data_IF_616201056128
#
_entry.id   IF_616201056128
#
_cell.length_a   1.000
_cell.length_b   1.000
_cell.length_c   1.000
_cell.angle_alpha   90.00
_cell.angle_beta   90.00
_cell.angle_gamma   90.00
#
_symmetry.space_group_name_H-M   'P 1'
#
loop_
_entity.id
_entity.type
_entity.pdbx_description
1 polymer ?
#
# COMPACT_ATOMS: atom_id res chain seq x y z
N UNK A 1 -25.92 -4.93 20.86
CA UNK A 1 -26.25 -4.23 20.09
C UNK A 1 -24.80 -4.06 19.60
N UNK A 2 -24.52 -3.99 17.95
CA UNK A 2 -23.19 -3.82 17.09
C UNK A 2 -23.12 -2.47 16.73
N UNK A 3 -23.24 -1.43 16.79
CA UNK A 3 -23.06 -0.01 16.57
C UNK A 3 -22.00 0.31 17.00
N UNK A 4 -21.09 -0.34 17.70
CA UNK A 4 -19.17 -0.07 17.31
C UNK A 4 -18.60 0.45 16.19
N UNK A 5 -18.74 -0.28 15.43
CA UNK A 5 -18.56 -0.65 13.77
C UNK A 5 -18.94 1.17 13.30
N UNK A 6 -20.76 0.73 13.12
CA UNK A 6 -20.89 2.30 12.60
C UNK A 6 -20.37 3.52 13.46
N UNK A 7 -19.98 3.21 14.66
CA UNK A 7 -19.49 4.60 15.29
C UNK A 7 -18.10 4.50 15.77
N UNK A 8 -17.16 4.31 15.35
CA UNK A 8 -15.63 3.91 14.87
C UNK A 8 -15.70 5.02 13.70
N UNK A 9 -16.45 4.21 12.89
CA UNK A 9 -16.05 4.79 11.53
C UNK A 9 -16.69 6.18 11.04
N UNK A 10 -17.78 6.56 12.00
CA UNK A 10 -18.38 7.58 12.34
C UNK A 10 -17.26 8.73 13.06
N UNK A 11 -16.04 8.06 13.94
CA UNK A 11 -15.20 8.89 14.70
C UNK A 11 -14.13 9.18 13.85
N UNK A 12 -13.79 7.91 12.73
CA UNK A 12 -12.70 8.23 11.58
C UNK A 12 -13.02 9.31 11.31
N UNK A 13 -14.07 9.66 10.63
CA UNK A 13 -15.02 10.64 9.63
C UNK A 13 -14.97 12.21 10.41
N UNK A 14 -15.41 11.69 11.60
CA UNK A 14 -15.25 12.83 12.50
C UNK A 14 -14.10 14.02 12.38
N UNK A 15 -12.62 13.06 12.66
CA UNK A 15 -11.28 13.26 12.91
C UNK A 15 -10.77 13.67 11.36
N UNK A 16 -11.02 13.29 10.22
CA UNK A 16 -10.75 13.05 8.85
C UNK A 16 -11.25 14.84 8.20
N UNK A 17 -12.27 14.92 8.77
CA UNK A 17 -12.75 16.15 8.90
C UNK A 17 -12.34 17.30 9.94
N UNK A 18 -11.65 17.16 10.85
CA UNK A 18 -10.91 17.93 11.73
C UNK A 18 -9.30 18.37 11.14
N UNK A 19 -8.99 17.42 10.47
CA UNK A 19 -7.53 17.24 9.83
C UNK A 19 -8.18 17.70 8.32
N UNK A 20 -8.75 18.11 8.03
CA UNK A 20 -9.33 18.57 6.49
C UNK A 20 -9.52 20.25 6.78
N UNK A 21 -9.93 20.60 8.13
CA UNK A 21 -10.41 21.82 8.48
C UNK A 21 -8.74 22.17 8.88
N UNK A 22 -7.85 21.88 9.62
CA UNK A 22 -6.98 22.68 10.34
C UNK A 22 -5.61 22.15 8.81
N UNK A 23 -6.54 22.20 7.79
CA UNK A 23 -5.54 21.87 6.26
C UNK A 23 -4.45 21.25 6.48
N UNK A 24 -4.65 19.92 7.24
CA UNK A 24 -3.12 19.15 7.72
C UNK A 24 -3.10 18.65 6.45
N UNK A 25 -1.60 18.66 6.24
CA UNK A 25 -0.81 18.08 5.53
C UNK A 25 -0.60 16.38 5.06
N UNK A 26 -1.33 15.37 6.04
CA UNK A 26 -1.56 14.37 6.18
C UNK A 26 -3.08 13.84 5.66
N UNK A 27 -4.05 14.89 5.56
CA UNK A 27 -5.50 15.04 5.18
C UNK A 27 -5.18 14.00 3.57
N UNK A 28 -6.77 13.35 3.43
CA UNK A 28 -6.73 12.51 2.02
C UNK A 28 -7.93 12.65 1.90
N UNK A 29 -8.54 12.97 0.81
CA UNK A 29 -10.08 12.60 0.42
C UNK A 29 -10.31 11.56 0.09
N UNK A 30 -9.78 10.19 -0.63
CA UNK A 30 -9.74 8.85 -0.17
C UNK A 30 -10.23 8.65 0.70
N UNK A 31 -9.54 8.89 1.90
CA UNK A 31 -9.72 8.62 3.14
C UNK A 31 -11.06 8.71 4.04
N UNK A 32 -11.14 10.15 3.20
CA UNK A 32 -12.58 10.82 3.66
C UNK A 32 -13.83 9.73 3.04
N UNK A 33 -13.81 9.80 2.08
CA UNK A 33 -14.32 8.85 1.00
C UNK A 33 -14.58 7.33 1.38
N UNK A 34 -13.79 6.85 1.69
CA UNK A 34 -14.28 5.52 1.88
C UNK A 34 -14.58 5.58 2.94
N UNK A 35 -14.01 5.86 4.62
CA UNK A 35 -14.55 5.93 5.52
C UNK A 35 -16.40 6.11 5.55
N UNK A 36 -16.88 7.51 4.57
CA UNK A 36 -18.04 7.17 4.53
C UNK A 36 -18.92 6.73 3.51
N UNK A 37 -17.92 5.95 2.47
CA UNK A 37 -18.67 4.37 1.81
C UNK A 37 -19.00 3.29 2.68
N UNK A 38 -17.98 3.41 3.98
CA UNK A 38 -18.05 2.34 4.36
C UNK A 38 -19.35 2.62 5.50
N UNK A 39 -19.14 3.80 5.87
CA UNK A 39 -20.90 3.81 7.09
C UNK A 39 -21.78 4.24 6.45
N UNK A 40 -21.94 4.36 4.79
CA UNK A 40 -22.80 4.42 3.86
C UNK A 40 -23.03 2.90 3.49
N UNK A 41 -22.31 1.72 3.80
CA UNK A 41 -22.61 0.80 4.06
C UNK A 41 -23.02 -0.21 4.68
N UNK A 42 -22.95 -0.08 6.25
CA UNK A 42 -22.75 -0.48 7.30
C UNK A 42 -24.09 0.16 7.83
N UNK A 43 -24.85 1.39 7.65
CA UNK A 43 -26.44 2.06 7.74
C UNK A 43 -27.53 1.41 6.77
N UNK A 44 -26.55 0.83 5.47
CA UNK A 44 -27.99 0.05 4.43
C UNK A 44 -27.84 -1.56 5.07
N UNK A 45 -27.14 -2.01 5.96
CA UNK A 45 -27.17 -2.89 6.23
C UNK A 45 -28.19 -3.69 7.53
N UNK A 46 -28.62 -4.31 7.75
CA UNK A 46 -30.44 -4.41 8.73
C UNK A 46 -29.43 -4.87 9.72
N UNK A 47 -30.14 -4.59 11.07
CA UNK A 47 -29.97 -4.83 12.22
C UNK A 47 -29.39 -5.80 12.86
N UNK A 48 -29.68 -6.86 12.46
CA UNK A 48 -28.80 -8.13 13.07
C UNK A 48 -27.00 -8.19 12.02
N UNK A 49 -26.83 -7.93 10.99
CA UNK A 49 -26.08 -8.03 10.43
C UNK A 49 -25.14 -6.93 10.99
N UNK A 50 -25.42 -5.71 11.35
CA UNK A 50 -25.11 -5.07 12.28
C UNK A 50 -24.65 -5.35 13.78
N UNK A 51 -25.15 -6.24 13.98
CA UNK A 51 -24.93 -7.08 15.46
C UNK A 51 -23.27 -7.31 15.67
N UNK A 52 -22.66 -7.31 16.71
CA UNK A 52 -21.12 -7.73 17.00
C UNK A 52 -20.74 -9.08 16.98
N UNK A 53 -20.86 -9.15 15.72
CA UNK A 53 -20.37 -10.84 15.52
C UNK A 53 -18.88 -10.75 15.54
N UNK A 54 -18.02 -11.57 16.62
CA UNK A 54 -16.72 -12.06 16.94
C UNK A 54 -16.57 -12.40 15.42
N UNK A 55 -15.14 -12.15 14.95
CA UNK A 55 -14.54 -12.18 13.59
C UNK A 55 -15.04 -14.07 13.54
N UNK A 56 -15.91 -14.73 12.57
CA UNK A 56 -15.80 -15.95 12.45
C UNK A 56 -14.64 -16.93 12.15
N UNK A 57 -13.55 -17.23 13.02
CA UNK A 57 -12.42 -17.66 12.98
C UNK A 57 -12.89 -19.50 12.46
N UNK A 58 -12.54 -20.11 11.30
CA UNK A 58 -12.57 -21.33 11.31
C UNK A 58 -11.30 -22.46 12.13
N UNK A 59 -11.77 -23.08 12.47
CA UNK A 59 -10.90 -24.14 12.47
C UNK A 59 -9.98 -24.27 10.67
N UNK A 60 -8.77 -24.26 10.82
CA UNK A 60 -8.18 -24.82 9.52
C UNK A 60 -7.60 -26.35 10.00
N UNK A 61 -6.52 -26.85 9.15
CA UNK A 61 -5.35 -27.99 9.01
C UNK A 61 -4.12 -27.58 9.14
N UNK A 62 -3.33 -28.32 9.60
CA UNK A 62 -2.14 -27.95 9.48
C UNK A 62 -1.62 -26.57 8.21
N UNK A 63 -0.93 -25.46 8.96
CA UNK A 63 -0.96 -24.70 8.09
C UNK A 63 0.43 -24.26 7.90
N UNK A 64 1.14 -24.36 6.94
CA UNK A 64 2.36 -23.51 6.42
C UNK A 64 2.26 -22.62 6.29
N UNK A 65 3.47 -21.67 6.64
CA UNK A 65 3.05 -20.17 6.40
C UNK A 65 4.75 -19.83 5.83
N UNK A 66 5.26 -18.98 4.62
CA UNK A 66 6.16 -18.61 4.12
C UNK A 66 6.10 -16.92 4.32
N UNK A 67 7.03 -16.79 4.72
CA UNK A 67 7.25 -14.78 5.29
C UNK A 67 7.46 -14.04 4.11
N UNK A 68 6.51 -13.21 3.69
CA UNK A 68 6.42 -12.07 3.20
C UNK A 68 7.14 -10.99 3.36
N UNK A 69 5.77 -10.29 4.34
CA UNK A 69 7.17 -8.94 5.28
C UNK A 69 6.03 -8.92 6.22
N UNK A 70 6.72 -7.80 7.12
CA UNK A 70 6.30 -7.20 8.41
C UNK A 70 5.72 -5.51 8.15
N UNK A 71 4.91 -5.50 8.38
CA UNK A 71 3.80 -4.14 8.69
C UNK A 71 3.86 -3.21 9.55
N UNK A 72 4.50 -2.22 9.95
CA UNK A 72 4.36 -1.54 11.18
C UNK A 72 2.86 -0.80 11.14
N UNK A 73 2.22 -1.19 11.92
CA UNK A 73 0.53 -0.58 12.37
C UNK A 73 1.05 0.61 13.53
N UNK A 74 0.47 1.56 13.02
CA UNK A 74 0.33 2.86 13.35
C UNK A 74 -1.11 3.85 13.28
N UNK A 75 -2.05 3.67 13.78
CA UNK A 75 -3.78 3.89 13.78
C UNK A 75 -3.78 5.41 14.58
N UNK A 76 -4.76 6.08 13.29
CA UNK A 76 -5.69 7.51 14.32
C UNK A 76 -6.40 7.24 15.55
N UNK A 77 -6.80 5.93 15.94
CA UNK A 77 -7.45 5.37 16.66
C UNK A 77 -6.38 5.00 18.37
N UNK A 78 -5.33 5.25 17.83
CA UNK A 78 -4.81 4.99 19.15
C UNK A 78 -3.99 3.82 19.57
N UNK A 79 -4.24 2.98 18.42
CA UNK A 79 -3.90 1.37 18.45
C UNK A 79 -2.33 1.19 17.55
N UNK A 80 -1.07 0.54 18.14
CA UNK A 80 -0.32 0.19 17.21
C UNK A 80 0.50 -0.93 17.47
N UNK A 81 0.88 -1.71 16.53
CA UNK A 81 1.59 -2.98 16.64
C UNK A 81 2.43 -3.07 15.45
N UNK A 82 2.68 -4.46 15.00
CA UNK A 82 3.12 -5.12 13.77
C UNK A 82 2.03 -6.14 13.29
N UNK A 83 2.14 -6.20 11.96
CA UNK A 83 1.45 -7.35 10.90
C UNK A 83 2.06 -7.94 9.71
N UNK A 84 2.54 -9.42 10.24
CA UNK A 84 3.21 -10.20 8.96
C UNK A 84 2.55 -10.35 8.50
N UNK A 85 2.69 -10.17 7.28
CA UNK A 85 2.06 -11.08 5.70
C UNK A 85 2.88 -11.94 5.51
N UNK A 86 2.10 -13.38 5.20
CA UNK A 86 2.60 -14.89 4.58
C UNK A 86 1.88 -15.24 3.51
N UNK A 87 2.62 -16.21 2.99
CA UNK A 87 1.97 -17.17 1.89
C UNK A 87 1.73 -18.31 2.46
N UNK A 88 0.83 -18.74 2.32
CA UNK A 88 0.34 -20.13 2.43
C UNK A 88 0.05 -21.14 0.96
N UNK A 89 0.43 -22.84 1.57
CA UNK A 89 0.04 -23.20 0.45
C UNK A 89 -1.02 -23.30 -0.58
N UNK A 90 -1.92 -23.19 0.07
CA UNK A 90 -3.17 -22.56 -1.27
C UNK A 90 -3.10 -21.31 -2.19
N UNK A 91 -1.64 -20.80 -1.92
CA UNK A 91 -0.92 -19.61 -2.97
C UNK A 91 -2.31 -18.16 -2.42
N UNK A 92 -3.04 -18.28 -1.25
CA UNK A 92 -3.46 -17.21 -0.61
C UNK A 92 -2.89 -16.78 0.28
N UNK A 93 -2.64 -15.35 0.61
CA UNK A 93 -1.87 -14.14 1.39
C UNK A 93 -2.65 -15.01 3.05
N UNK A 94 -1.79 -14.41 4.22
CA UNK A 94 -2.88 -14.82 5.51
C UNK A 94 -1.68 -13.94 6.22
N UNK A 95 -2.40 -13.32 7.27
CA UNK A 95 -1.68 -12.14 8.33
C UNK A 95 -1.64 -13.17 9.40
N UNK A 96 -0.75 -12.66 10.64
CA UNK A 96 -0.24 -12.55 11.80
C UNK A 96 0.13 -11.19 12.41
N UNK A 97 -0.77 -11.17 13.24
CA UNK A 97 -1.04 -9.21 14.15
C UNK A 97 -0.80 -9.59 15.34
N UNK A 98 0.17 -9.14 16.26
CA UNK A 98 0.06 -7.85 17.29
C UNK A 98 -0.20 -6.80 17.66
N UNK A 99 -1.33 -6.02 17.45
CA UNK A 99 -2.07 -4.84 17.65
C UNK A 99 -2.71 -4.59 18.88
N UNK A 100 -2.34 -3.34 19.28
CA UNK A 100 -3.13 -2.93 20.52
C UNK A 100 -3.32 -2.00 21.01
N UNK A 101 -3.77 -0.99 21.92
CA UNK A 101 -3.23 0.26 22.16
C UNK A 101 -1.85 0.69 22.45
N UNK A 102 -1.51 1.99 22.17
CA UNK A 102 0.03 1.88 21.75
C UNK A 102 0.30 3.48 20.63
N UNK A 103 1.45 3.81 20.59
CA UNK A 103 2.14 4.74 19.88
C UNK A 103 3.05 3.88 19.02
N UNK A 104 4.18 4.67 18.13
CA UNK A 104 5.09 4.19 17.11
C UNK A 104 6.03 3.24 17.81
N UNK A 105 6.59 3.59 18.75
CA UNK A 105 7.29 2.49 19.86
C UNK A 105 6.87 1.34 20.34
N UNK A 106 5.21 1.18 20.65
CA UNK A 106 4.72 -0.67 20.05
C UNK A 106 4.99 -0.92 18.75
N UNK A 107 4.82 -0.06 17.94
CA UNK A 107 5.25 -1.36 16.82
C UNK A 107 6.58 -1.47 16.42
N UNK A 108 7.09 -0.75 16.86
CA UNK A 108 8.69 -1.87 16.69
C UNK A 108 8.54 -2.90 17.77
N UNK A 109 8.30 -2.56 19.04
CA UNK A 109 8.26 -3.81 20.09
C UNK A 109 7.21 -4.99 19.73
N UNK A 110 6.22 -4.73 18.97
CA UNK A 110 5.28 -5.71 18.44
C UNK A 110 6.11 -6.69 17.10
N UNK A 111 7.02 -6.26 16.25
CA UNK A 111 7.81 -6.83 15.56
C UNK A 111 8.64 -7.61 16.75
N UNK A 112 9.06 -7.48 17.53
CA UNK A 112 9.88 -8.63 18.10
C UNK A 112 8.88 -9.62 18.82
N UNK A 113 7.71 -9.86 18.94
CA UNK A 113 6.58 -10.59 19.66
C UNK A 113 6.91 -11.98 19.11
N UNK A 114 7.11 -13.06 19.62
CA UNK A 114 6.56 -14.18 19.07
C UNK A 114 5.72 -14.72 18.19
N UNK A 115 5.83 -15.84 17.23
CA UNK A 115 4.82 -15.97 16.32
C UNK A 115 3.46 -16.56 17.10
N UNK A 116 2.53 -16.77 17.42
CA UNK A 116 1.36 -17.51 18.17
C UNK A 116 1.20 -19.12 18.32
N UNK A 117 1.83 -19.83 19.25
CA UNK A 117 1.73 -21.38 19.50
C UNK A 117 2.55 -21.59 19.83
N UNK A 118 3.49 -20.84 20.93
CA UNK A 118 4.69 -21.36 21.29
C UNK A 118 6.43 -21.46 20.62
N UNK A 119 6.00 -20.91 19.32
CA UNK A 119 7.06 -20.74 18.67
C UNK A 119 8.14 -19.63 19.18
N UNK A 120 9.90 -19.89 19.12
CA UNK A 120 10.30 -18.50 19.44
C UNK A 120 10.59 -17.83 18.30
N UNK A 121 10.57 -18.05 16.91
CA UNK A 121 10.63 -17.22 16.25
C UNK A 121 9.52 -15.63 16.37
N UNK A 122 10.22 -14.83 16.04
CA UNK A 122 9.78 -13.29 16.03
C UNK A 122 8.84 -12.99 14.81
N UNK A 123 7.74 -11.89 15.08
CA UNK A 123 7.28 -11.91 13.74
C UNK A 123 8.04 -11.09 12.54
N UNK A 124 8.63 -10.18 13.10
CA UNK A 124 9.82 -9.72 12.04
C UNK A 124 10.73 -10.94 11.30
N UNK A 125 11.41 -12.06 12.51
CA UNK A 125 11.74 -13.30 11.72
C UNK A 125 11.05 -14.10 10.76
N UNK A 126 10.28 -14.15 11.34
CA UNK A 126 8.77 -14.36 10.23
C UNK A 126 8.59 -14.09 8.53
N UNK A 127 8.59 -12.20 9.12
CA UNK A 127 9.07 -11.49 8.12
C UNK A 127 9.66 -11.48 6.59
N UNK A 128 10.99 -11.25 7.50
CA UNK A 128 12.22 -11.31 6.76
C UNK A 128 12.52 -13.05 5.74
N UNK A 129 12.19 -14.06 5.50
CA UNK A 129 11.82 -14.95 4.68
C UNK A 129 11.78 -16.13 5.59
N UNK A 130 11.10 -16.27 6.72
CA UNK A 130 11.23 -17.03 7.58
C UNK A 130 9.99 -18.03 7.21
N UNK A 131 10.05 -19.31 7.83
CA UNK A 131 9.22 -19.85 7.83
C UNK A 131 8.25 -21.03 9.32
N UNK A 132 7.47 -20.91 9.27
CA UNK A 132 6.53 -21.51 10.46
C UNK A 132 5.44 -22.70 9.93
N UNK A 133 5.23 -23.37 10.47
CA UNK A 133 4.41 -24.22 10.73
C UNK A 133 3.02 -24.77 11.95
N UNK A 134 1.49 -24.43 11.43
CA UNK A 134 0.48 -24.06 12.55
C UNK A 134 0.13 -25.12 12.76
N UNK A 135 -0.03 -26.07 14.20
CA UNK A 135 -1.10 -27.23 14.30
C UNK A 135 -2.58 -26.38 14.81
N UNK A 136 -3.55 -26.71 14.33
CA UNK A 136 -4.83 -26.55 14.96
C UNK A 136 -4.83 -25.31 14.98
N UNK A 137 -4.68 -24.33 13.66
CA UNK A 137 -4.75 -22.82 14.03
C UNK A 137 -6.07 -22.25 13.44
N UNK A 138 -6.79 -21.24 13.79
CA UNK A 138 -8.26 -20.87 12.96
C UNK A 138 -7.50 -19.58 12.53
N UNK A 139 -8.68 -19.59 11.03
CA UNK A 139 -8.10 -18.28 10.57
C UNK A 139 -9.89 -17.76 10.22
N UNK A 140 -9.78 -16.46 10.15
CA UNK A 140 -11.19 -15.59 9.63
C UNK A 140 -11.54 -15.64 8.01
N UNK A 141 -12.12 -15.03 7.85
CA UNK A 141 -12.62 -15.18 5.93
C UNK A 141 -12.05 -13.76 5.68
N UNK A 142 -11.16 -13.13 6.14
CA UNK A 142 -10.09 -11.73 6.02
C UNK A 142 -8.57 -12.46 5.95
N UNK A 143 -8.40 -13.89 5.88
CA UNK A 143 -7.05 -14.19 5.82
C UNK A 143 -6.55 -13.93 7.09
N UNK A 144 -6.84 -13.18 8.28
CA UNK A 144 -6.10 -13.43 9.79
C UNK A 144 -6.26 -14.34 10.51
N UNK A 145 -5.11 -14.85 11.25
CA UNK A 145 -4.77 -15.77 11.63
C UNK A 145 -4.98 -15.64 13.24
N UNK A 146 -5.98 -16.34 14.22
CA UNK A 146 -6.07 -16.28 15.83
C UNK A 146 -4.96 -16.85 16.50
N UNK A 147 -4.51 -16.77 17.24
CA UNK A 147 -3.60 -17.20 18.26
C UNK A 147 -4.32 -17.87 19.58
N UNK A 148 -5.41 -18.60 19.34
CA UNK A 148 -6.11 -19.27 20.08
C UNK A 148 -5.21 -20.37 21.14
N UNK A 149 -5.41 -20.79 22.10
CA UNK A 149 -4.86 -21.33 23.24
C UNK A 149 -4.78 -22.75 23.11
N UNK A 150 -5.28 -23.50 21.82
CA UNK A 150 -5.11 -24.66 21.23
C UNK A 150 -4.30 -24.77 19.86
N UNK A 151 -3.77 -23.40 19.73
CA UNK A 151 -2.92 -23.43 18.38
C UNK A 151 -1.62 -23.83 18.66
N UNK A 152 -0.79 -24.48 18.00
CA UNK A 152 0.35 -24.98 18.33
C UNK A 152 1.85 -24.36 17.07
N UNK A 153 2.85 -24.14 17.02
CA UNK A 153 3.57 -23.51 16.70
C UNK A 153 5.37 -23.93 16.38
N UNK A 154 5.71 -24.64 15.18
CA UNK A 154 7.10 -24.21 15.03
C UNK A 154 7.56 -23.93 13.93
N UNK A 155 8.61 -22.90 13.71
CA UNK A 155 9.87 -23.15 13.08
C UNK A 155 10.12 -24.02 11.97
N UNK A 156 9.94 -23.31 11.00
CA UNK A 156 10.01 -24.19 9.33
C UNK A 156 10.69 -23.28 8.68
N UNK A 157 11.36 -24.43 7.63
CA UNK A 157 12.50 -23.53 6.55
C UNK A 157 11.44 -22.52 5.70
N UNK A 158 11.26 -21.23 6.05
CA UNK A 158 11.04 -20.01 4.99
C UNK A 158 10.67 -20.39 3.25
N UNK A 159 11.08 -19.44 2.57
CA UNK A 159 11.75 -19.13 1.16
C UNK A 159 11.74 -17.65 0.96
N UNK A 160 12.75 -17.29 0.15
CA UNK A 160 13.08 -16.17 -0.42
C UNK A 160 12.03 -15.46 -1.22
N UNK A 161 12.55 -14.30 -1.83
CA UNK A 161 11.24 -13.62 -2.78
C UNK A 161 11.60 -13.71 -3.80
N UNK A 162 13.04 -14.73 -4.23
CA UNK A 162 13.17 -15.05 -5.57
C UNK A 162 13.35 -16.47 -5.47
N UNK A 163 12.35 -17.28 -4.62
CA UNK A 163 12.54 -18.99 -4.42
C UNK A 163 10.89 -19.18 -4.53
N UNK A 164 10.43 -20.50 -4.86
CA UNK A 164 9.09 -20.84 -4.74
C UNK A 164 8.55 -20.70 -2.93
N UNK A 165 7.73 -20.37 -3.02
CA UNK A 165 6.13 -20.78 -3.49
C UNK A 165 6.51 -18.81 -4.05
N UNK A 166 7.21 -17.58 -3.53
CA UNK A 166 7.17 -16.48 -2.86
C UNK A 166 7.52 -15.41 -4.07
N UNK A 167 8.60 -16.31 -5.47
CA UNK A 167 8.36 -16.14 -6.75
C UNK A 167 7.24 -15.62 -8.06
N UNK A 168 6.34 -16.58 -7.56
CA UNK A 168 4.87 -16.93 -8.16
C UNK A 168 4.31 -15.56 -8.02
N UNK A 169 4.50 -14.34 -7.07
CA UNK A 169 3.62 -13.13 -6.72
C UNK A 169 4.49 -11.72 -7.60
N UNK A 170 5.56 -12.01 -8.10
CA UNK A 170 6.35 -11.09 -8.65
C UNK A 170 6.36 -11.93 -10.15
N UNK A 171 5.74 -12.84 -10.68
CA UNK A 171 5.87 -13.46 -12.14
C UNK A 171 4.77 -13.37 -12.84
N UNK A 172 3.85 -12.75 -11.64
CA UNK A 172 1.87 -12.10 -12.22
C UNK A 172 2.68 -10.49 -12.67
N UNK A 173 2.24 -10.94 -14.32
CA UNK A 173 2.19 -9.80 -14.61
C UNK A 173 1.46 -8.20 -14.05
N UNK A 174 2.02 -6.87 -14.05
CA UNK A 174 1.44 -6.00 -13.52
C UNK A 174 0.20 -5.48 -13.36
N UNK A 175 -0.43 -5.51 -14.67
CA UNK A 175 -1.42 -5.25 -14.97
C UNK A 175 -2.63 -6.21 -14.63
N UNK A 176 -2.32 -7.43 -14.47
CA UNK A 176 -3.11 -8.40 -14.15
C UNK A 176 -3.00 -8.83 -12.40
N UNK A 177 -2.02 -7.64 -11.75
CA UNK A 177 -2.06 -7.69 -10.17
C UNK A 177 -3.11 -6.05 -9.82
N UNK A 178 -2.85 -5.07 -10.45
CA UNK A 178 -3.57 -3.86 -10.44
C UNK A 178 -4.84 -3.93 -10.94
N UNK A 179 -5.59 -4.69 -11.66
CA UNK A 179 -6.84 -5.55 -12.03
C UNK A 179 -7.90 -6.76 -11.10
N UNK A 180 -6.87 -6.83 -10.19
CA UNK A 180 -7.23 -7.68 -9.25
C UNK A 180 -7.51 -7.00 -7.51
N UNK A 181 -6.17 -6.18 -7.89
CA UNK A 181 -6.52 -4.46 -6.40
C UNK A 181 -7.79 -4.17 -6.50
N UNK A 182 -8.05 -3.83 -7.92
CA UNK A 182 -9.60 -2.77 -8.27
C UNK A 182 -10.41 -3.64 -7.75
N UNK A 183 -10.72 -5.08 -8.32
CA UNK A 183 -11.62 -6.11 -7.71
C UNK A 183 -11.95 -5.89 -6.44
N UNK A 184 -10.67 -6.14 -5.63
CA UNK A 184 -10.51 -6.33 -4.27
C UNK A 184 -10.99 -4.81 -3.43
N UNK A 185 -10.71 -3.53 -4.00
CA UNK A 185 -11.10 -2.33 -3.81
C UNK A 185 -12.83 -2.11 -3.81
N UNK A 186 -13.47 -3.13 -4.96
CA UNK A 186 -14.65 -2.94 -4.91
C UNK A 186 -14.85 -3.77 -4.02
N UNK A 187 -14.62 -4.81 -3.30
CA UNK A 187 -15.62 -5.71 -2.51
C UNK A 187 -15.92 -5.08 -1.12
N UNK A 188 -16.78 -5.58 -0.34
CA UNK A 188 -17.16 -5.16 0.78
C UNK A 188 -15.87 -4.92 1.67
N UNK A 189 -15.84 -4.64 2.88
CA UNK A 189 -14.68 -4.12 3.97
C UNK A 189 -14.71 -5.14 4.79
N UNK A 190 -15.70 -5.97 4.87
CA UNK A 190 -15.67 -7.32 5.68
C UNK A 190 -15.72 -8.62 4.68
N UNK A 191 -15.24 -8.67 3.58
CA UNK A 191 -15.20 -10.03 2.46
C UNK A 191 -13.98 -9.50 2.15
N UNK A 192 -13.17 -8.34 2.38
CA UNK A 192 -11.81 -8.23 1.55
C UNK A 192 -10.32 -8.94 2.24
N UNK A 193 -10.57 -10.06 1.78
CA UNK A 193 -9.11 -10.98 2.24
C UNK A 193 -7.44 -10.32 2.35
N UNK A 194 -6.69 -10.55 3.43
CA UNK A 194 -5.67 -9.97 3.90
C UNK A 194 -4.29 -9.90 2.56
N UNK A 195 -4.26 -8.66 2.63
CA UNK A 195 -3.08 -8.14 1.53
C UNK A 195 -3.28 -8.11 -0.42
N UNK A 196 -5.11 -8.48 -0.39
CA UNK A 196 -5.02 -8.12 -1.67
C UNK A 196 -5.35 -6.70 -2.38
N UNK A 197 -4.94 -5.79 -1.96
CA UNK A 197 -4.53 -4.17 -1.94
C UNK A 197 -2.91 -4.06 -2.44
N UNK A 198 -1.94 -5.25 -1.89
CA UNK A 198 -0.57 -5.49 -2.32
C UNK A 198 -0.08 -5.72 -3.95
N UNK A 199 0.90 -4.72 -4.55
CA UNK A 199 1.62 -5.08 -5.63
C UNK A 199 2.67 -5.44 -5.28
N UNK A 200 3.25 -6.74 -6.42
CA UNK A 200 4.38 -7.44 -6.09
C UNK A 200 5.66 -7.04 -7.44
N UNK A 201 6.14 -5.83 -7.42
CA UNK A 201 6.89 -5.15 -8.23
C UNK A 201 7.79 -5.15 -8.51
N UNK A 202 8.42 -5.63 -9.83
CA UNK A 202 10.16 -5.68 -10.22
C UNK A 202 10.26 -3.52 -11.25
N UNK A 203 11.59 -3.37 -10.78
CA UNK A 203 11.33 -2.56 -11.36
C UNK A 203 13.05 -1.39 -11.03
N UNK A 204 13.21 -0.54 -11.86
CA UNK A 204 14.46 0.21 -11.65
C UNK A 204 14.18 1.43 -11.43
N UNK A 205 14.73 2.12 -10.13
CA UNK A 205 14.91 3.59 -9.83
C UNK A 205 15.62 4.38 -10.76
N UNK A 206 14.69 5.67 -11.24
CA UNK A 206 15.97 6.50 -12.01
C UNK A 206 15.34 7.42 -11.67
N UNK A 207 16.19 8.89 -12.20
CA UNK A 207 15.71 10.18 -11.61
C UNK A 207 14.43 10.56 -11.96
N UNK A 208 13.23 10.56 -12.55
CA UNK A 208 11.67 10.54 -12.89
C UNK A 208 10.86 9.91 -12.21
N UNK A 209 11.53 8.51 -11.43
CA UNK A 209 10.67 7.78 -10.36
C UNK A 209 11.11 6.44 -10.67
N UNK A 210 10.53 5.13 -10.36
CA UNK A 210 10.62 3.71 -10.36
C UNK A 210 9.96 3.12 -11.67
N UNK A 211 10.69 3.44 -12.66
CA UNK A 211 10.48 2.13 -13.58
C UNK A 211 9.85 0.64 -13.72
N UNK A 212 8.97 0.83 -13.84
CA UNK A 212 8.26 -0.92 -13.39
C UNK A 212 8.53 -2.27 -15.11
N UNK A 213 8.91 -3.18 -14.20
CA UNK A 213 8.96 -3.65 -15.33
C UNK A 213 7.95 -4.61 -16.31
N UNK A 214 7.62 -4.16 -17.34
CA UNK A 214 6.46 -4.30 -18.26
C UNK A 214 5.12 -3.59 -17.47
N UNK A 215 5.77 -2.30 -17.04
CA UNK A 215 4.29 -1.20 -16.41
C UNK A 215 5.08 0.05 -16.56
N UNK A 216 4.11 0.91 -16.20
CA UNK A 216 4.35 2.52 -15.99
C UNK A 216 5.74 2.93 -15.36
N UNK A 217 6.41 4.32 -15.37
CA UNK A 217 6.96 4.85 -14.48
C UNK A 217 5.83 5.40 -13.19
N UNK A 218 6.73 4.82 -12.09
CA UNK A 218 5.51 5.30 -10.89
C UNK A 218 6.54 6.13 -10.11
N UNK A 219 5.42 6.94 -9.21
CA UNK A 219 6.41 7.38 -7.84
C UNK A 219 6.23 7.14 -6.75
N UNK A 220 7.18 6.61 -5.92
CA UNK A 220 7.15 6.00 -5.09
C UNK A 220 7.22 6.64 -3.59
N UNK A 221 6.47 6.07 -2.63
CA UNK A 221 6.03 7.08 -1.34
C UNK A 221 5.99 6.26 0.09
N UNK A 222 6.13 7.13 0.89
CA UNK A 222 5.89 6.12 2.15
C UNK A 222 4.51 5.70 2.66
N UNK A 223 4.23 4.90 3.28
CA UNK A 223 2.95 4.51 3.73
C UNK A 223 2.90 5.73 4.92
N UNK A 224 3.58 5.81 5.91
CA UNK A 224 3.61 6.42 7.07
C UNK A 224 5.08 7.34 7.06
N UNK A 225 5.06 9.06 7.42
CA UNK A 225 5.71 9.75 7.46
C UNK A 225 6.17 10.12 8.49
N UNK A 226 5.95 9.73 9.88
CA UNK A 226 6.06 9.67 11.38
C UNK A 226 7.94 9.75 11.62
N UNK A 227 8.64 10.18 11.94
CA UNK A 227 9.87 9.90 12.06
C UNK A 227 10.37 9.01 13.14
N UNK A 228 9.48 8.61 13.71
CA UNK A 228 9.85 7.10 14.42
C UNK A 228 9.72 5.78 13.37
N UNK A 229 9.07 6.29 12.23
CA UNK A 229 9.13 5.07 10.76
C UNK A 229 10.07 5.02 10.19
N UNK A 230 11.16 4.31 9.73
CA UNK A 230 12.12 4.63 8.90
C UNK A 230 11.73 4.59 7.27
N UNK A 231 10.48 4.62 6.91
CA UNK A 231 9.70 4.67 5.55
C UNK A 231 10.29 6.12 4.89
N UNK A 232 10.65 7.15 5.25
CA UNK A 232 9.91 7.89 4.95
C UNK A 232 11.93 8.47 4.31
N UNK A 233 12.89 7.71 5.26
CA UNK A 233 14.54 8.04 5.03
C UNK A 233 14.85 7.28 3.78
N UNK A 234 14.44 5.45 4.16
CA UNK A 234 14.67 4.79 3.35
C UNK A 234 14.31 4.77 1.93
N UNK A 235 12.96 5.28 2.05
CA UNK A 235 12.88 5.41 0.31
C UNK A 235 13.45 7.03 -0.38
N UNK A 236 14.05 7.93 0.16
CA UNK A 236 14.69 8.90 -0.11
C UNK A 236 16.21 8.18 -0.26
N UNK A 237 16.78 7.47 0.25
CA UNK A 237 18.25 6.49 0.36
C UNK A 237 17.74 5.51 -0.94
N UNK A 238 16.60 5.02 -0.95
CA UNK A 238 16.28 4.30 -2.10
C UNK A 238 16.02 5.41 -3.40
N UNK A 239 15.60 5.52 -3.82
CA UNK A 239 14.91 6.51 -4.70
C UNK A 239 16.58 7.85 -5.10
N UNK A 240 17.29 7.73 -4.37
CA UNK A 240 18.63 8.72 -4.16
C UNK A 240 19.63 7.85 -5.45
N UNK A 241 19.25 6.55 -5.89
CA UNK A 241 20.19 5.50 -6.70
C UNK A 241 19.33 5.40 -7.95
N UNK A 242 19.82 6.39 -9.04
CA UNK A 242 19.44 6.22 -10.26
C UNK A 242 20.24 4.84 -10.48
N UNK A 243 19.44 3.84 -11.61
CA UNK A 243 20.10 2.52 -12.11
C UNK A 243 19.49 1.74 -10.93
N UNK A 244 19.69 1.92 -9.50
CA UNK A 244 19.57 0.89 -8.40
C UNK A 244 17.84 -0.04 -9.20
N UNK A 245 18.74 -1.39 -9.35
CA UNK A 245 17.28 -2.45 -9.53
C UNK A 245 16.43 -3.06 -8.20
N UNK A 246 15.41 -2.84 -8.08
CA UNK A 246 14.68 -2.76 -6.70
C UNK A 246 13.34 -4.29 -7.08
N UNK A 247 13.01 -5.57 -6.69
CA UNK A 247 11.98 -5.90 -6.07
C UNK A 247 11.48 -5.90 -4.86
N UNK A 248 10.15 -5.10 -5.21
CA UNK A 248 9.09 -4.03 -4.32
C UNK A 248 7.86 -5.32 -4.00
N UNK A 249 7.26 -4.92 -2.68
CA UNK A 249 5.97 -4.90 -2.11
C UNK A 249 5.43 -3.52 -2.39
N UNK A 250 4.45 -3.44 -2.35
CA UNK A 250 3.90 -1.87 -2.25
C UNK A 250 2.33 -1.68 -2.10
N UNK A 251 1.33 -0.71 -2.40
CA UNK A 251 0.12 -0.90 -1.81
C UNK A 251 -0.34 0.45 -3.02
N UNK A 252 -1.47 0.14 -3.53
CA UNK A 252 -1.75 1.20 -4.43
C UNK A 252 -2.55 2.34 -3.66
N UNK A 253 -3.01 3.50 -4.41
CA UNK A 253 -2.79 5.07 -3.79
C UNK A 253 -4.17 5.37 -4.59
N UNK A 254 -5.48 5.16 -4.54
CA UNK A 254 -6.38 5.39 -5.38
C UNK A 254 -6.62 6.89 -5.84
N UNK A 255 -6.56 7.68 -5.14
CA UNK A 255 -6.37 9.17 -5.38
C UNK A 255 -4.76 9.56 -6.20
N UNK A 256 -4.39 8.96 -6.55
CA UNK A 256 -2.72 9.03 -6.94
C UNK A 256 -2.10 7.60 -7.88
N UNK A 257 -3.05 7.88 -8.89
CA UNK A 257 -2.54 6.74 -9.83
C UNK A 257 -1.00 6.79 -10.38
N UNK A 258 -0.16 7.77 -10.20
CA UNK A 258 1.31 8.48 -10.85
C UNK A 258 1.94 7.33 -9.33
N UNK A 259 1.50 6.92 -8.54
CA UNK A 259 1.85 6.73 -7.10
C UNK A 259 1.57 5.40 -6.63
N UNK A 260 2.45 4.77 -5.71
CA UNK A 260 2.61 3.65 -4.83
C UNK A 260 3.15 3.64 -3.43
N UNK A 261 2.59 2.94 -2.25
CA UNK A 261 3.30 3.13 -0.88
C UNK A 261 3.70 1.99 -0.59
N UNK A 262 5.23 2.16 -0.57
CA UNK A 262 5.91 1.16 -0.90
C UNK A 262 6.12 0.15 1.20
N UNK A 263 6.05 -0.83 0.95
CA UNK A 263 6.25 -1.67 2.32
C UNK A 263 7.43 -2.07 2.64
N UNK A 264 7.71 -2.45 1.69
CA UNK A 264 9.07 -3.58 1.59
C UNK A 264 9.61 -3.84 0.52
N UNK A 265 11.23 -4.09 0.81
CA UNK A 265 12.02 -3.69 -0.67
C UNK A 265 13.23 -4.92 -0.86
N UNK A 266 13.51 -5.26 -1.78
CA UNK A 266 14.92 -6.14 -2.23
C UNK A 266 15.46 -5.61 -3.07
N UNK A 267 16.67 -5.94 -2.83
CA UNK A 267 17.71 -5.46 -3.91
C UNK A 267 19.37 -6.31 -3.63
N UNK A 268 20.33 -6.19 -4.39
CA UNK A 268 21.45 -6.90 -4.48
C UNK A 268 22.51 -5.60 -3.82
N UNK A 269 23.18 -6.22 -2.54
CA UNK A 269 24.13 -5.97 -1.75
C UNK A 269 25.37 -5.65 -2.44
N UNK A 270 26.16 -4.77 -1.30
CA UNK A 270 27.57 -4.32 -2.12
C UNK A 270 28.66 -5.79 -2.13
N UNK A 271 28.23 -6.61 -1.98
CA UNK A 271 28.90 -8.05 -1.30
C UNK A 271 28.28 -8.67 -3.13
N UNK A 272 27.17 -8.36 -3.78
CA UNK A 272 26.46 -9.64 -4.61
C UNK A 272 25.22 -10.07 -3.65
N UNK A 273 25.02 -9.99 -2.40
CA UNK A 273 24.04 -10.86 -1.99
C UNK A 273 22.64 -10.06 -1.74
N UNK A 274 21.29 -10.66 -1.62
CA UNK A 274 20.38 -10.52 -1.44
C UNK A 274 19.41 -9.48 -0.48
N UNK A 275 20.09 -8.30 -0.12
CA UNK A 275 19.92 -7.48 0.70
C UNK A 275 17.79 -7.36 0.66
N UNK A 276 17.56 -7.14 1.63
CA UNK A 276 16.04 -7.20 1.54
C UNK A 276 15.71 -6.21 3.00
N UNK A 277 14.07 -5.68 3.08
CA UNK A 277 14.42 -4.66 4.33
C UNK A 277 12.70 -4.43 4.55
N UNK A 278 12.01 -4.51 5.40
CA UNK A 278 10.46 -4.26 5.54
C UNK A 278 10.79 -2.55 6.16
N UNK A 279 10.23 -1.93 5.30
CA UNK A 279 10.87 -0.65 5.04
C UNK A 279 10.49 0.47 6.36
N UNK A 280 9.25 0.24 6.93
CA UNK A 280 8.44 0.25 8.28
C UNK A 280 9.46 0.43 9.61
N UNK A 281 10.29 -0.77 9.53
CA UNK A 281 10.80 -1.39 10.47
C UNK A 281 12.52 -1.48 10.88
N UNK A 282 13.16 -1.89 9.45
CA UNK A 282 15.09 -1.67 9.54
C UNK A 282 14.57 -0.01 8.49
N UNK A 283 15.81 -0.04 9.61
CA UNK A 283 16.54 1.64 8.96
C UNK A 283 17.71 1.16 8.08
N UNK A 284 18.09 2.06 7.13
CA UNK A 284 18.46 1.81 6.20
C UNK A 284 19.74 2.88 6.29
N UNK A 285 21.38 2.30 6.06
CA UNK A 285 22.30 3.20 5.39
C UNK A 285 22.79 3.24 4.47
N UNK A 286 23.54 4.21 3.79
CA UNK A 286 24.20 3.89 2.44
C UNK A 286 25.02 2.89 2.21
N UNK A 287 26.11 2.28 3.18
CA UNK A 287 26.34 1.16 3.18
C UNK A 287 25.77 -0.04 3.15
N UNK A 288 24.28 -0.38 2.78
CA UNK A 288 23.25 -0.80 2.51
C UNK A 288 23.25 -1.14 1.07
N UNK A 289 23.31 0.06 -0.08
CA UNK A 289 22.63 0.23 -1.30
C UNK A 289 23.97 0.21 -1.96
N UNK A 290 24.56 -0.14 -2.97
CA UNK A 290 25.34 -0.17 -3.54
C UNK A 290 25.77 0.94 -4.95
N UNK A 291 27.19 1.10 -4.56
CA UNK A 291 26.97 2.21 -5.96
C UNK A 291 26.39 1.33 -7.13
N UNK A 292 25.88 2.26 -7.76
CA UNK A 292 25.25 1.82 -8.90
C UNK A 292 26.29 2.52 -10.00
N UNK A 293 27.10 1.79 -11.01
CA UNK A 293 27.51 2.39 -11.93
C UNK A 293 26.97 3.21 -13.43
N UNK A 294 27.38 4.59 -12.69
CA UNK A 294 26.51 5.13 -13.92
C UNK A 294 27.18 4.68 -15.38
N UNK A 295 26.09 4.39 -16.45
CA UNK A 295 26.90 4.07 -18.02
C UNK A 295 27.32 5.06 -18.32
N UNK A 296 29.05 4.88 -18.62
CA UNK A 296 29.93 5.61 -19.19
C UNK A 296 29.03 5.94 -20.33
N UNK A 297 28.99 7.43 -20.87
CA UNK A 297 28.59 8.18 -21.94
C UNK A 297 29.35 7.51 -23.15
N UNK A 298 29.23 6.27 -24.19
CA UNK A 298 29.82 6.07 -25.35
C UNK A 298 29.31 7.10 -26.03
N UNK A 299 30.69 7.54 -26.54
CA UNK A 299 31.06 8.66 -27.07
C UNK A 299 30.30 8.40 -28.56
N UNK A 300 29.18 9.76 -28.70
CA UNK A 300 28.16 9.58 -30.07
C UNK A 300 28.89 9.19 -30.95
N UNK A 301 28.64 8.42 -31.94
CA UNK A 301 29.78 8.22 -33.38
C UNK A 301 29.91 9.63 -34.19
N UNK A 302 30.99 10.12 -34.37
CA UNK A 302 31.16 11.47 -34.98
C UNK A 302 30.47 11.82 -36.07
N UNK A 303 29.28 12.94 -36.18
CA UNK A 303 28.60 13.07 -37.39
C UNK A 303 29.45 13.34 -38.64
N UNK A 304 29.44 12.73 -39.15
CA UNK A 304 30.08 12.78 -40.89
C UNK A 304 29.57 13.98 -41.19
N UNK A 305 30.42 14.60 -42.39
CA UNK A 305 30.26 16.16 -43.03
C UNK A 305 28.91 15.59 -43.89
N UNK A 306 27.88 16.55 -43.71
CA UNK A 306 26.82 17.03 -44.79
C UNK A 306 26.96 17.86 -45.81
N UNK A 307 26.53 17.65 -47.08
CA UNK A 307 27.06 18.33 -48.24
C UNK A 307 25.25 18.70 -48.61
N UNK A 308 24.94 19.61 -49.48
CA UNK A 308 23.59 20.95 -49.37
C UNK A 308 22.71 20.48 -50.53
N UNK A 309 21.47 20.90 -50.10
CA UNK A 309 20.60 21.20 -50.73
C UNK A 309 20.39 22.02 -52.59
N UNK A 310 19.18 21.59 -53.51
CA UNK A 310 17.76 21.77 -52.66
C UNK A 310 17.10 20.90 -54.11
N UNK A 311 16.05 21.31 -54.52
CA UNK A 311 15.36 22.64 -53.98
C UNK A 311 13.79 22.57 -53.58
N UNK A 312 12.72 23.26 -53.34
CA UNK A 312 11.37 23.53 -53.31
C UNK A 312 10.54 23.73 -53.95
N UNK A 313 9.16 23.22 -54.24
CA UNK A 313 7.88 23.86 -54.62
C UNK A 313 6.88 22.79 -53.47
N UNK A 314 5.87 22.95 -52.91
CA UNK A 314 5.15 24.66 -53.34
C UNK A 314 4.06 24.76 -52.02
N UNK A 315 3.34 25.88 -52.03
CA UNK A 315 2.59 26.16 -51.17
C UNK A 315 1.21 25.73 -51.56
N UNK A 316 0.49 25.65 -49.58
CA UNK A 316 -1.07 26.00 -49.70
C UNK A 316 -1.00 26.34 -48.14
N UNK A 317 -2.30 26.92 -47.91
CA UNK A 317 -2.26 27.64 -46.43
C UNK A 317 -3.85 26.93 -46.18
N UNK A 318 -3.99 26.82 -44.65
CA UNK A 318 -5.40 26.80 -44.03
C UNK A 318 -6.85 26.60 -44.83
N UNK A 319 -7.58 25.86 -44.01
CA UNK A 319 -8.79 25.76 -43.35
C UNK A 319 -8.36 25.12 -42.12
N UNK A 320 -9.09 25.46 -40.95
CA UNK A 320 -9.21 25.22 -39.25
C UNK A 320 -10.44 24.49 -39.05
N UNK A 321 -10.77 23.56 -38.98
CA UNK A 321 -12.08 23.00 -38.50
C UNK A 321 -11.97 22.57 -36.95
N UNK A 322 -13.00 22.92 -36.18
CA UNK A 322 -13.04 23.35 -34.99
C UNK A 322 -12.85 21.88 -34.44
N UNK A 323 -12.01 21.70 -33.16
CA UNK A 323 -11.83 20.61 -32.39
C UNK A 323 -12.74 20.23 -31.37
N UNK A 324 -14.27 19.90 -31.56
CA UNK A 324 -15.15 19.44 -30.60
C UNK A 324 -14.70 18.59 -29.52
N UNK A 325 -14.36 19.48 -28.64
CA UNK A 325 -14.15 19.28 -27.17
C UNK A 325 -15.24 18.31 -26.64
N UNK A 326 -15.30 16.83 -26.47
CA UNK A 326 -16.64 16.37 -25.30
C UNK A 326 -16.70 17.03 -24.32
N UNK A 327 -17.87 17.77 -24.54
CA UNK A 327 -17.98 17.86 -22.74
C UNK A 327 -18.16 17.02 -21.97
N UNK A 328 -17.54 17.12 -20.59
CA UNK A 328 -17.87 15.88 -19.77
C UNK A 328 -19.05 15.54 -19.70
N UNK A 329 -20.11 14.39 -19.63
CA UNK A 329 -21.11 14.22 -19.31
C UNK A 329 -21.30 14.75 -17.90
N UNK A 330 -22.42 15.36 -17.27
CA UNK A 330 -22.48 15.34 -15.63
C UNK A 330 -22.48 13.96 -15.20
N UNK A 331 -22.06 13.74 -14.00
CA UNK A 331 -22.09 12.44 -13.36
C UNK A 331 -23.91 12.28 -12.69
N UNK A 332 -23.98 11.28 -13.08
CA UNK A 332 -25.66 10.47 -13.07
C UNK A 332 -25.56 11.40 -11.52
N UNK A 333 -26.93 11.99 -11.40
CA UNK A 333 -28.14 12.65 -10.53
C UNK A 333 -27.34 11.90 -9.53
N UNK A 334 -27.28 11.86 -8.26
CA UNK A 334 -27.27 11.10 -6.52
C UNK A 334 -28.42 11.71 -5.93
N UNK A 335 -29.16 10.30 -5.57
CA UNK A 335 -30.09 10.23 -4.66
C UNK A 335 -29.95 11.62 -3.57
N UNK A 336 -31.28 12.31 -3.44
CA UNK A 336 -30.93 13.77 -2.98
C UNK A 336 -30.53 13.89 -1.99
N UNK A 337 -31.17 12.52 -1.10
CA UNK A 337 -30.45 12.32 0.31
C UNK A 337 -28.79 12.50 0.06
N UNK A 338 -27.72 11.82 -1.00
CA UNK A 338 -26.25 11.60 -1.18
C UNK A 338 -26.06 12.81 -1.76
N UNK A 339 -26.79 14.19 -2.28
CA UNK A 339 -26.46 14.85 -3.04
C UNK A 339 -26.11 16.49 -1.68
N UNK A 340 -27.51 16.03 -0.74
CA UNK A 340 -27.33 16.73 0.33
C UNK A 340 -26.55 16.55 1.20
N UNK A 341 -26.15 15.56 1.36
CA UNK A 341 -24.52 14.72 1.99
C UNK A 341 -23.44 15.17 1.57
N UNK A 342 -23.47 15.43 0.31
CA UNK A 342 -21.96 15.93 -0.52
C UNK A 342 -21.98 17.13 -0.15
N UNK A 343 -23.07 17.92 -0.48
CA UNK A 343 -23.04 19.31 -0.34
C UNK A 343 -22.95 19.58 0.96
N UNK A 344 -23.72 19.01 2.46
CA UNK A 344 -22.95 18.92 4.00
C UNK A 344 -21.08 18.44 3.62
N UNK A 345 -20.65 17.96 2.89
CA UNK A 345 -19.27 17.78 3.08
C UNK A 345 -18.68 18.88 2.49
N UNK A 346 -19.28 19.27 1.39
CA UNK A 346 -18.65 20.14 0.55
C UNK A 346 -18.66 21.40 1.19
N UNK A 347 -19.70 21.91 1.90
CA UNK A 347 -20.19 23.06 2.53
C UNK A 347 -18.98 23.12 4.11
N UNK A 348 -18.73 21.77 4.43
CA UNK A 348 -18.00 21.41 5.79
C UNK A 348 -16.37 21.92 5.66
N UNK A 349 -15.94 21.71 4.53
CA UNK A 349 -14.79 21.53 3.97
C UNK A 349 -14.50 23.31 3.70
N UNK A 350 -15.04 23.53 3.00
CA UNK A 350 -14.83 25.29 2.25
C UNK A 350 -15.23 26.20 3.38
N UNK A 351 -16.12 25.49 4.47
CA UNK A 351 -16.67 26.66 5.65
C UNK A 351 -15.24 26.64 6.53
N UNK A 352 -14.24 25.94 6.26
CA UNK A 352 -12.86 25.82 7.06
C UNK A 352 -12.25 27.04 6.45
N UNK A 353 -12.15 27.26 4.86
CA UNK A 353 -11.35 27.97 4.13
C UNK A 353 -12.10 29.50 3.72
N UNK A 354 -13.30 29.56 3.85
CA UNK A 354 -13.29 31.17 4.49
C UNK A 354 -13.21 31.58 5.68
N UNK A 355 -13.05 31.09 6.84
CA UNK A 355 -12.57 31.61 7.84
C UNK A 355 -10.94 32.35 7.69
N UNK A 356 -10.19 31.60 7.12
CA UNK A 356 -8.34 32.12 7.40
C UNK A 356 -8.23 33.74 6.27
N UNK A 357 -9.52 33.63 5.37
CA UNK A 357 -9.05 34.93 4.46
C UNK A 357 -9.79 36.17 4.81
N UNK A 358 -9.78 36.18 5.73
CA UNK A 358 -10.94 37.94 6.42
C UNK A 358 -9.51 37.90 7.61
N UNK A 359 -9.08 37.29 8.42
CA UNK A 359 -8.44 38.15 9.72
C UNK A 359 -6.74 38.46 9.21
N UNK A 360 -6.72 38.90 7.84
CA UNK A 360 -5.94 39.82 7.53
C UNK A 360 -6.10 41.11 7.37
N UNK A 361 -6.23 42.51 8.32
CA UNK A 361 -6.79 43.79 7.90
C UNK A 361 -6.43 44.37 9.49
#
# INVERSE_FOLDING_TARGET
AGLHRPAATAVRIARLLAEARSDDPAFRLSALSTELAELLDLVRRPAEALSPARRSYRPEGPLRLYGLFTEPVVTASGYAGATVYALAPDGALRTVSDVAPGGPERALQASGTPVPGGCALPLRELGDGGGVILTSPTVSPDGRIGGGGQVRSVRATGADWYEAPLAALWERPPVGQLAAVLHWLAEPADARAAGGDLLFLDGICTGAGFVVTGGPTLRLSAPDERPELPYAENLRLLAGRSGLALRLIARVVPDRPDRVQVLAASWTGHDGECVRADLGLRRLHRSHIPAVPVPVPVPAPVAGPADPAGPATGTASAEAAPSVVPVASAPPALPVELDLLRRAVDRAVAGGRAVTAVSAG
#
